data_IF_966393639906
#
_entry.id   IF_966393639906
#
_cell.length_a   1.000
_cell.length_b   1.000
_cell.length_c   1.000
_cell.angle_alpha   90.00
_cell.angle_beta   90.00
_cell.angle_gamma   90.00
#
_symmetry.space_group_name_H-M   'P 1'
#
loop_
_entity.id
_entity.type
_entity.pdbx_description
1 polymer ?
#
# COMPACT_ATOMS: atom_id res chain seq x y z
N UNK A 1 -2.93 8.36 -49.93
CA UNK A 1 -3.70 9.89 -49.34
C UNK A 1 -2.84 10.54 -49.94
N UNK A 2 -4.19 11.35 -50.53
CA UNK A 2 -4.08 12.46 -51.03
C UNK A 2 -3.95 13.83 -50.71
N UNK A 3 -3.04 14.98 -50.18
CA UNK A 3 -2.53 15.69 -49.45
C UNK A 3 -3.25 17.17 -50.01
N UNK A 4 -3.69 17.94 -48.84
CA UNK A 4 -4.39 18.61 -48.74
C UNK A 4 -4.82 20.17 -49.72
N UNK A 5 -3.42 20.24 -50.22
CA UNK A 5 -3.06 21.11 -51.06
C UNK A 5 -4.16 20.62 -52.65
N UNK A 6 -3.94 19.19 -53.23
CA UNK A 6 -4.89 18.66 -54.62
C UNK A 6 -6.25 18.86 -54.09
N UNK A 7 -6.67 19.10 -53.23
CA UNK A 7 -8.30 19.54 -53.12
C UNK A 7 -8.67 21.18 -53.46
N UNK A 8 -8.28 22.12 -53.36
CA UNK A 8 -8.15 23.53 -53.17
C UNK A 8 -7.54 23.64 -54.99
N UNK A 9 -6.97 23.09 -55.57
CA UNK A 9 -6.63 23.10 -56.81
C UNK A 9 -8.17 22.79 -58.08
N UNK A 10 -8.88 21.72 -57.71
CA UNK A 10 -9.84 20.98 -58.08
C UNK A 10 -10.88 21.97 -57.70
N UNK A 11 -11.45 22.71 -56.70
CA UNK A 11 -12.28 23.47 -56.62
C UNK A 11 -12.06 25.03 -56.98
N UNK A 12 -10.92 25.52 -57.53
CA UNK A 12 -10.80 26.67 -58.24
C UNK A 12 -11.18 26.18 -59.69
N UNK A 13 -11.19 25.69 -60.32
CA UNK A 13 -11.36 25.27 -61.63
C UNK A 13 -12.91 24.99 -61.75
N UNK A 14 -14.31 25.19 -60.83
CA UNK A 14 -15.83 24.36 -61.18
C UNK A 14 -16.01 26.26 -61.48
N UNK A 15 -16.43 26.36 -62.20
CA UNK A 15 -16.69 27.56 -63.16
C UNK A 15 -18.60 28.08 -63.04
N UNK A 16 -18.81 26.55 -62.71
CA UNK A 16 -20.65 26.51 -63.29
C UNK A 16 -21.53 26.21 -61.52
N UNK A 17 -21.93 27.37 -61.36
CA UNK A 17 -23.40 26.80 -60.13
C UNK A 17 -23.67 25.49 -60.34
N UNK A 18 -23.65 24.79 -61.12
CA UNK A 18 -24.63 23.12 -61.22
C UNK A 18 -23.65 22.34 -60.71
N UNK A 19 -22.12 22.56 -61.13
CA UNK A 19 -20.98 21.75 -60.84
C UNK A 19 -20.46 22.11 -59.49
N UNK A 20 -20.85 22.74 -58.65
CA UNK A 20 -20.69 23.24 -57.06
C UNK A 20 -21.78 22.39 -56.43
N UNK A 21 -23.53 22.64 -56.75
CA UNK A 21 -24.23 21.94 -56.32
C UNK A 21 -24.28 20.34 -56.14
N UNK A 22 -23.61 19.67 -57.32
CA UNK A 22 -23.37 18.39 -57.43
C UNK A 22 -22.45 17.51 -56.75
N UNK A 23 -21.32 18.36 -56.65
CA UNK A 23 -19.84 17.91 -55.77
C UNK A 23 -20.40 18.02 -53.89
N UNK A 24 -21.31 18.92 -53.94
CA UNK A 24 -21.78 19.09 -52.40
C UNK A 24 -22.88 18.23 -52.26
N UNK A 25 -23.51 17.74 -52.86
CA UNK A 25 -24.56 16.22 -53.09
C UNK A 25 -23.95 15.32 -52.59
N UNK A 26 -22.35 15.18 -53.81
CA UNK A 26 -21.58 13.76 -53.20
C UNK A 26 -20.94 13.96 -51.90
N UNK A 27 -20.55 15.01 -51.25
CA UNK A 27 -20.10 15.10 -50.22
C UNK A 27 -21.03 14.68 -49.18
N UNK A 28 -22.75 14.37 -49.14
CA UNK A 28 -23.15 14.31 -47.86
C UNK A 28 -23.59 12.89 -48.59
N UNK A 29 -22.98 11.95 -49.20
CA UNK A 29 -23.48 10.72 -49.18
C UNK A 29 -21.97 10.23 -49.28
N UNK A 30 -21.23 10.59 -48.93
CA UNK A 30 -19.39 9.59 -48.85
C UNK A 30 -19.17 10.13 -47.60
N UNK A 31 -19.93 10.44 -46.40
CA UNK A 31 -19.00 10.30 -44.78
C UNK A 31 -19.97 9.24 -44.00
N UNK A 32 -18.71 8.63 -43.60
CA UNK A 32 -19.64 7.34 -42.61
C UNK A 32 -19.98 7.75 -41.36
N UNK A 33 -20.79 7.23 -40.84
CA UNK A 33 -21.27 7.77 -39.29
C UNK A 33 -20.12 7.59 -38.71
N UNK A 34 -20.31 8.75 -37.83
CA UNK A 34 -18.95 8.62 -36.43
C UNK A 34 -19.57 10.56 -36.95
N UNK A 35 -20.06 10.37 -35.21
CA UNK A 35 -20.21 12.04 -34.30
C UNK A 35 -22.01 12.49 -34.58
N UNK A 36 -22.76 11.84 -33.77
CA UNK A 36 -23.72 11.98 -33.38
C UNK A 36 -24.35 11.82 -32.32
N UNK A 37 -23.36 12.78 -31.11
CA UNK A 37 -23.96 12.31 -29.82
C UNK A 37 -25.29 12.64 -29.44
N UNK A 38 -25.68 12.07 -28.64
CA UNK A 38 -27.34 12.35 -28.87
C UNK A 38 -27.46 13.08 -27.50
N UNK A 39 -27.31 14.14 -27.88
CA UNK A 39 -27.93 15.93 -26.86
C UNK A 39 -29.02 16.14 -26.15
N UNK A 40 -29.73 15.06 -25.71
CA UNK A 40 -30.85 15.08 -25.69
C UNK A 40 -31.31 14.43 -24.73
N UNK A 41 -30.61 13.93 -23.57
CA UNK A 41 -30.63 12.65 -22.31
C UNK A 41 -29.98 13.80 -21.43
N UNK A 42 -31.11 14.24 -20.47
CA UNK A 42 -30.46 15.54 -19.12
C UNK A 42 -28.95 14.47 -18.42
N UNK A 43 -28.05 15.10 -18.48
CA UNK A 43 -26.47 15.03 -17.73
C UNK A 43 -26.92 14.77 -16.67
N UNK A 44 -27.34 13.62 -15.65
CA UNK A 44 -27.63 13.87 -14.47
C UNK A 44 -25.92 13.84 -13.93
N UNK A 45 -25.54 14.82 -13.29
CA UNK A 45 -24.59 15.02 -12.76
C UNK A 45 -24.84 14.78 -11.25
N UNK A 46 -23.76 13.41 -10.15
CA UNK A 46 -24.19 13.38 -9.60
C UNK A 46 -22.89 13.80 -8.68
N UNK A 47 -23.31 14.67 -7.55
CA UNK A 47 -22.77 15.20 -7.20
C UNK A 47 -22.54 14.15 -5.59
N UNK A 48 -21.90 13.41 -5.86
CA UNK A 48 -21.47 12.71 -4.42
C UNK A 48 -21.01 13.56 -3.61
N UNK A 49 -21.95 14.38 -2.52
CA UNK A 49 -22.15 14.69 -1.48
C UNK A 49 -21.57 13.70 -0.85
N UNK A 50 -20.23 13.18 -0.16
CA UNK A 50 -19.51 12.69 1.06
C UNK A 50 -20.38 13.18 1.79
N UNK A 51 -21.60 12.67 2.91
CA UNK A 51 -21.57 12.77 3.97
C UNK A 51 -20.54 12.19 4.98
N UNK A 52 -19.61 13.43 5.14
CA UNK A 52 -19.05 13.06 6.45
C UNK A 52 -20.17 12.49 7.61
N UNK A 53 -20.02 11.20 7.63
CA UNK A 53 -20.05 11.13 9.09
C UNK A 53 -19.59 11.02 10.04
N UNK A 54 -19.48 11.93 10.67
CA UNK A 54 -18.79 12.58 11.77
C UNK A 54 -18.67 11.12 12.81
N UNK A 55 -17.26 10.30 12.81
CA UNK A 55 -17.04 9.58 13.72
C UNK A 55 -16.48 9.98 14.75
N UNK A 56 -16.44 10.72 15.02
CA UNK A 56 -16.15 12.22 15.73
C UNK A 56 -15.50 11.58 17.62
N UNK A 57 -16.58 10.59 17.62
CA UNK A 57 -16.66 9.96 19.15
C UNK A 57 -15.74 8.59 19.43
N UNK A 58 -15.94 8.29 18.22
CA UNK A 58 -14.70 6.97 18.22
C UNK A 58 -13.02 6.87 18.62
N UNK A 59 -12.55 8.06 18.84
CA UNK A 59 -11.24 7.87 18.75
C UNK A 59 -10.98 9.27 19.66
N UNK A 60 -10.24 9.25 21.01
CA UNK A 60 -9.65 10.35 21.52
C UNK A 60 -8.53 11.48 21.14
N UNK A 61 -8.54 12.35 20.83
CA UNK A 61 -7.82 12.98 20.14
C UNK A 61 -5.87 12.30 20.60
N UNK A 62 -5.27 12.08 19.47
CA UNK A 62 -4.26 11.60 19.69
C UNK A 62 -2.94 12.91 20.39
N UNK A 63 -3.08 12.67 21.74
CA UNK A 63 -2.05 12.97 22.43
C UNK A 63 -0.92 12.36 22.14
N UNK A 64 -0.02 13.03 21.03
CA UNK A 64 1.81 12.48 20.74
C UNK A 64 2.69 12.64 21.90
N UNK A 65 3.67 12.59 22.23
CA UNK A 65 4.59 12.82 23.29
C UNK A 65 4.73 13.96 23.39
N UNK A 66 4.59 14.68 24.94
CA UNK A 66 4.28 15.89 25.44
C UNK A 66 5.74 16.40 24.95
N UNK A 67 5.73 17.19 23.74
CA UNK A 67 6.77 18.12 23.64
C UNK A 67 6.79 19.69 24.88
N UNK A 68 7.40 19.00 26.09
CA UNK A 68 7.41 20.35 27.12
C UNK A 68 8.31 21.70 26.12
N UNK A 69 7.26 22.71 25.90
CA UNK A 69 7.54 23.90 25.78
C UNK A 69 8.41 24.63 26.80
N UNK A 70 9.57 24.27 27.02
CA UNK A 70 10.66 25.54 27.58
C UNK A 70 11.00 26.00 26.66
N UNK A 71 10.74 27.19 26.22
CA UNK A 71 11.23 28.41 25.87
C UNK A 71 12.26 28.81 26.46
N UNK A 72 13.39 28.73 26.08
CA UNK A 72 14.74 29.16 26.92
C UNK A 72 15.87 29.13 25.76
N UNK A 73 16.12 30.51 25.60
CA UNK A 73 17.27 30.81 24.60
C UNK A 73 18.04 29.86 24.55
N UNK A 74 18.62 29.57 23.03
CA UNK A 74 19.65 29.52 22.79
C UNK A 74 21.29 28.99 22.82
N UNK A 75 20.53 27.34 23.19
CA UNK A 75 21.55 26.60 23.48
C UNK A 75 21.15 24.70 23.14
N UNK A 76 21.78 24.59 21.68
CA UNK A 76 21.95 23.14 21.07
C UNK A 76 20.97 22.12 22.21
N UNK A 77 20.48 21.88 21.94
CA UNK A 77 19.99 20.34 22.99
C UNK A 77 21.37 19.05 22.37
N UNK A 78 21.25 18.96 23.45
CA UNK A 78 22.45 17.46 23.12
C UNK A 78 21.91 16.47 22.23
N UNK A 79 22.27 15.84 21.00
CA UNK A 79 21.82 14.66 20.69
C UNK A 79 21.78 13.45 21.50
N UNK A 80 20.20 13.40 21.44
CA UNK A 80 20.28 12.30 21.93
C UNK A 80 20.88 10.82 20.91
N UNK A 81 21.23 9.87 21.91
CA UNK A 81 22.31 8.86 21.15
C UNK A 81 21.30 7.88 20.05
N UNK A 82 21.85 8.67 18.99
CA UNK A 82 21.89 8.55 17.22
C UNK A 82 22.37 7.04 17.47
N UNK A 83 21.47 6.07 17.08
CA UNK A 83 21.43 4.59 16.78
C UNK A 83 22.84 4.65 15.73
N UNK A 84 23.48 5.41 14.98
CA UNK A 84 24.56 5.89 13.76
C UNK A 84 25.30 3.95 13.88
N UNK A 85 23.92 3.12 13.23
CA UNK A 85 24.74 2.05 12.49
C UNK A 85 24.83 2.23 11.45
N UNK A 86 26.26 2.19 10.79
CA UNK A 86 26.93 1.97 9.63
C UNK A 86 26.07 1.07 8.72
N UNK A 87 26.25 1.59 7.58
CA UNK A 87 25.41 0.56 6.14
C UNK A 87 26.93 0.28 5.82
N UNK A 88 27.15 -0.69 6.06
CA UNK A 88 27.95 -1.75 5.60
C UNK A 88 28.08 -1.05 3.99
N UNK A 89 29.60 -0.24 3.40
CA UNK A 89 29.40 -0.22 1.96
C UNK A 89 29.61 -0.91 1.27
N UNK A 90 29.30 -1.74 1.31
CA UNK A 90 29.09 -2.78 -0.09
C UNK A 90 28.01 -2.31 -1.41
N UNK A 91 28.91 -1.48 -1.92
CA UNK A 91 27.72 -0.77 -3.11
C UNK A 91 27.64 -1.87 -4.15
N UNK A 92 26.93 -3.21 -3.93
CA UNK A 92 25.78 -3.54 -5.11
C UNK A 92 25.16 -2.18 -5.72
N UNK A 93 25.06 -1.85 -6.85
CA UNK A 93 24.10 -1.07 -7.39
C UNK A 93 22.92 -1.73 -7.21
N UNK A 94 22.44 -1.29 -6.28
CA UNK A 94 20.79 -2.15 -6.20
C UNK A 94 19.68 -1.84 -7.11
N UNK A 95 19.18 -2.27 -7.95
CA UNK A 95 18.49 -1.91 -8.83
C UNK A 95 17.59 -0.73 -8.34
N UNK A 96 17.29 0.27 -9.56
CA UNK A 96 16.53 1.17 -9.18
C UNK A 96 15.34 1.20 -8.68
N UNK A 97 14.50 1.48 -7.84
CA UNK A 97 13.06 1.01 -7.33
C UNK A 97 12.21 1.58 -8.06
N UNK A 98 11.75 0.49 -8.62
CA UNK A 98 10.73 0.05 -9.82
C UNK A 98 9.36 0.78 -9.63
N UNK A 99 9.01 0.95 -8.44
CA UNK A 99 7.92 1.09 -7.65
C UNK A 99 7.94 2.78 -7.95
N UNK A 100 8.60 3.79 -7.92
CA UNK A 100 9.16 5.33 -7.72
C UNK A 100 9.51 5.42 -9.48
N UNK A 101 9.19 4.65 -10.02
CA UNK A 101 9.40 4.87 -11.53
C UNK A 101 8.92 5.71 -12.63
N UNK A 102 8.93 6.13 -13.44
CA UNK A 102 8.09 6.52 -14.70
C UNK A 102 7.07 5.78 -15.16
N UNK A 103 7.50 4.31 -15.41
CA UNK A 103 6.71 3.70 -15.57
C UNK A 103 5.65 2.76 -14.36
N UNK A 104 6.09 2.97 -13.10
CA UNK A 104 4.91 3.01 -12.00
C UNK A 104 3.68 4.53 -11.92
N UNK A 105 4.33 5.26 -12.18
CA UNK A 105 3.54 6.89 -12.24
C UNK A 105 2.27 6.10 -13.52
N UNK A 106 2.61 5.91 -14.57
CA UNK A 106 2.06 5.31 -15.92
C UNK A 106 0.83 4.67 -15.49
N UNK A 107 1.01 3.75 -14.73
CA UNK A 107 0.24 2.83 -14.16
C UNK A 107 -0.79 3.22 -12.95
N UNK A 108 -0.91 4.43 -12.39
CA UNK A 108 -1.25 5.26 -12.04
C UNK A 108 -2.95 6.06 -12.49
N UNK A 109 -2.65 6.13 -14.30
CA UNK A 109 -3.41 7.27 -14.41
C UNK A 109 -4.67 6.34 -14.57
N UNK A 110 -4.50 4.74 -14.62
CA UNK A 110 -5.90 4.11 -14.85
C UNK A 110 -6.12 3.45 -13.38
N UNK A 111 -6.97 4.08 -12.69
CA UNK A 111 -6.58 3.46 -11.28
C UNK A 111 -8.04 3.00 -11.17
N UNK A 112 -8.31 1.54 -10.42
CA UNK A 112 -9.35 1.19 -9.84
C UNK A 112 -10.71 1.98 -9.58
N UNK A 113 -11.86 1.04 -10.03
CA UNK A 113 -12.93 2.06 -9.84
C UNK A 113 -13.37 1.93 -8.42
N UNK A 114 -13.21 3.12 -7.68
CA UNK A 114 -14.20 2.48 -6.10
C UNK A 114 -15.20 2.65 -6.51
N UNK A 115 -16.10 2.82 -6.93
CA UNK A 115 -17.47 2.79 -6.80
C UNK A 115 -18.49 1.95 -6.58
N UNK A 116 -17.98 0.54 -6.71
CA UNK A 116 -18.68 -0.68 -6.52
C UNK A 116 -18.15 -1.20 -5.13
N UNK A 117 -17.13 -0.91 -3.81
CA UNK A 117 -16.16 -1.23 -3.09
C UNK A 117 -17.31 -1.50 -1.99
N UNK A 118 -17.66 -3.07 -1.62
CA UNK A 118 -18.79 -3.52 -0.75
C UNK A 118 -17.81 -4.07 0.61
N UNK A 119 -18.40 -4.24 1.52
CA UNK A 119 -18.04 -4.98 2.17
C UNK A 119 -18.23 -6.20 2.35
N UNK A 120 -17.72 -7.22 2.77
CA UNK A 120 -17.97 -8.71 2.54
C UNK A 120 -17.69 -9.42 4.11
N UNK A 121 -18.42 -10.23 3.87
CA UNK A 121 -18.04 -11.29 5.16
C UNK A 121 -17.16 -12.47 4.80
N UNK A 122 -16.34 -12.54 5.36
CA UNK A 122 -15.05 -13.73 4.30
C UNK A 122 -15.03 -15.14 5.33
N UNK A 123 -14.81 -16.07 4.83
CA UNK A 123 -15.39 -17.27 5.79
C UNK A 123 -13.60 -17.48 5.63
N UNK A 124 -12.97 -18.16 6.84
CA UNK A 124 -11.92 -18.31 7.23
C UNK A 124 -10.78 -19.62 6.94
N UNK A 125 -12.32 -20.37 6.14
CA UNK A 125 -11.39 -21.22 5.08
C UNK A 125 -10.80 -20.95 3.86
N UNK A 126 -11.36 -19.49 3.17
CA UNK A 126 -10.71 -18.50 2.28
C UNK A 126 -8.85 -17.97 2.53
N UNK A 127 -8.90 -17.87 3.97
CA UNK A 127 -7.27 -17.64 4.29
C UNK A 127 -6.60 -18.58 4.21
N UNK A 128 -7.22 -19.92 4.47
CA UNK A 128 -6.56 -21.25 4.70
C UNK A 128 -6.40 -21.48 3.42
N UNK A 129 -7.35 -21.54 2.56
CA UNK A 129 -7.21 -21.90 1.02
C UNK A 129 -6.10 -20.65 0.13
N UNK A 130 -5.95 -19.42 0.68
CA UNK A 130 -5.25 -18.95 -0.03
C UNK A 130 -3.87 -19.15 0.47
N UNK A 131 -3.19 -19.28 1.79
CA UNK A 131 -1.94 -20.11 2.52
C UNK A 131 -2.02 -21.57 1.50
N UNK A 132 -2.73 -22.33 1.43
CA UNK A 132 -2.04 -23.68 0.51
C UNK A 132 -1.91 -23.34 -0.78
N UNK A 133 -2.64 -22.32 -1.52
CA UNK A 133 -2.54 -21.88 -2.76
C UNK A 133 -1.11 -21.35 -2.86
N UNK A 134 -0.56 -20.37 -1.88
CA UNK A 134 0.50 -19.33 -2.52
C UNK A 134 1.94 -20.13 -1.82
N UNK A 135 1.41 -21.28 -0.98
CA UNK A 135 2.65 -22.00 -0.28
C UNK A 135 2.74 -23.40 -0.46
N UNK A 136 2.56 -24.25 -1.46
CA UNK A 136 2.67 -25.48 -1.72
C UNK A 136 3.59 -26.34 -0.74
N UNK A 137 4.56 -25.75 -0.43
CA UNK A 137 5.19 -26.57 0.89
C UNK A 137 5.03 -26.73 2.52
N UNK A 138 3.76 -25.98 2.66
CA UNK A 138 3.63 -25.94 4.40
C UNK A 138 2.76 -27.05 4.61
N UNK A 139 2.10 -28.24 3.87
CA UNK A 139 1.64 -29.71 4.06
C UNK A 139 2.68 -30.23 4.53
N UNK A 140 2.95 -30.17 6.11
CA UNK A 140 3.87 -31.20 6.89
C UNK A 140 4.55 -30.45 7.07
N UNK A 141 4.66 -29.30 7.12
CA UNK A 141 6.20 -28.38 7.86
C UNK A 141 5.34 -28.19 9.72
N UNK A 142 5.38 -28.52 10.64
CA UNK A 142 4.75 -28.28 11.76
C UNK A 142 5.31 -26.60 12.33
N UNK A 143 4.30 -25.84 12.16
CA UNK A 143 4.36 -24.55 12.26
C UNK A 143 4.36 -24.50 14.31
N UNK A 144 5.95 -24.25 14.62
CA UNK A 144 5.88 -23.50 16.12
C UNK A 144 4.95 -22.10 16.57
N UNK A 145 5.05 -22.33 17.69
CA UNK A 145 3.90 -21.32 18.30
C UNK A 145 5.29 -19.73 18.70
N UNK A 146 6.26 -19.71 18.66
CA UNK A 146 7.28 -19.39 19.20
C UNK A 146 7.96 -18.37 17.41
N UNK A 147 7.42 -19.46 16.20
CA UNK A 147 8.16 -18.72 14.77
C UNK A 147 7.33 -17.61 14.90
N UNK A 148 6.44 -17.14 14.92
CA UNK A 148 5.69 -15.90 14.89
C UNK A 148 5.22 -15.21 15.83
N UNK A 149 5.84 -13.62 16.42
CA UNK A 149 5.70 -13.07 17.58
C UNK A 149 4.83 -12.18 17.13
N UNK A 150 3.38 -11.88 17.66
CA UNK A 150 2.60 -10.68 17.40
C UNK A 150 3.03 -9.35 18.74
N UNK A 151 3.28 -8.32 18.53
CA UNK A 151 3.61 -7.16 19.50
C UNK A 151 1.83 -6.81 19.42
N UNK A 152 1.20 -6.32 20.49
CA UNK A 152 0.06 -6.17 20.72
C UNK A 152 -0.01 -4.54 20.01
N UNK A 153 -0.77 -4.25 19.43
CA UNK A 153 -1.31 -2.73 19.03
C UNK A 153 -2.58 -2.09 20.33
N UNK A 154 -3.41 -1.13 19.68
CA UNK A 154 -4.16 -0.43 20.19
C UNK A 154 -5.18 -0.54 18.99
N UNK A 155 -5.03 -0.60 17.80
CA UNK A 155 -6.27 -0.95 16.98
C UNK A 155 -6.27 -1.46 15.67
N UNK A 156 -4.42 -2.21 15.47
CA UNK A 156 -4.90 -3.29 14.64
C UNK A 156 -4.97 -4.77 15.30
N UNK A 157 -5.20 -5.84 14.64
CA UNK A 157 -5.27 -6.89 15.44
C UNK A 157 -5.12 -8.47 14.47
N UNK A 158 -3.98 -8.37 13.89
CA UNK A 158 -3.02 -8.89 13.36
C UNK A 158 -3.27 -10.63 13.27
N UNK A 159 -3.63 -11.12 14.71
CA UNK A 159 -3.78 -12.30 15.32
C UNK A 159 -5.38 -12.55 14.63
N UNK A 160 -6.35 -12.07 14.71
CA UNK A 160 -7.13 -12.67 13.96
C UNK A 160 -7.20 -13.35 12.21
N UNK A 161 -5.98 -12.86 11.71
CA UNK A 161 -5.62 -13.14 10.54
C UNK A 161 -5.15 -14.58 10.53
N UNK A 162 -3.96 -14.08 11.44
CA UNK A 162 -3.50 -15.60 11.56
C UNK A 162 -4.43 -17.02 12.37
N UNK A 163 -4.97 -16.68 13.05
CA UNK A 163 -6.34 -17.19 13.49
C UNK A 163 -7.06 -17.89 12.73
N UNK A 164 -7.99 -17.13 11.58
CA UNK A 164 -8.03 -17.58 10.55
C UNK A 164 -7.08 -18.37 9.49
N UNK A 165 -6.12 -17.92 9.55
CA UNK A 165 -5.24 -18.73 8.67
C UNK A 165 -4.90 -20.32 9.47
N UNK A 166 -5.10 -20.32 10.76
CA UNK A 166 -4.58 -21.78 11.53
C UNK A 166 -3.20 -21.44 11.67
N UNK A 167 -2.36 -20.28 11.40
CA UNK A 167 -1.18 -19.81 11.78
C UNK A 167 -0.57 -19.93 13.12
N UNK A 168 0.21 -20.36 13.67
CA UNK A 168 0.07 -20.29 15.75
C UNK A 168 0.82 -19.05 15.98
N UNK A 169 0.70 -18.56 17.28
CA UNK A 169 1.68 -17.07 17.07
C UNK A 169 1.82 -17.14 18.86
N UNK A 170 2.61 -16.24 19.03
CA UNK A 170 2.64 -15.37 20.59
C UNK A 170 2.34 -14.22 20.47
N UNK A 171 1.63 -13.97 21.20
CA UNK A 171 0.84 -12.38 21.32
C UNK A 171 1.16 -11.75 22.61
N UNK A 172 2.02 -10.46 22.53
CA UNK A 172 2.85 -10.01 23.91
C UNK A 172 2.90 -8.47 23.64
N UNK A 173 3.15 -7.91 25.08
CA UNK A 173 3.10 -6.41 24.95
C UNK A 173 4.09 -5.78 24.36
N UNK A 174 4.18 -4.43 24.23
CA UNK A 174 4.88 -3.43 23.50
C UNK A 174 6.41 -3.51 24.00
N UNK A 175 6.14 -4.06 25.25
CA UNK A 175 7.80 -3.96 26.12
C UNK A 175 8.55 -5.29 26.65
N UNK A 176 8.07 -6.87 26.13
CA UNK A 176 7.97 -7.60 27.07
C UNK A 176 7.68 -8.45 25.77
N UNK A 177 8.60 -8.72 24.78
CA UNK A 177 8.56 -9.70 23.40
C UNK A 177 9.95 -10.05 23.09
N UNK A 178 11.64 -9.35 23.93
CA UNK A 178 12.81 -9.04 23.46
C UNK A 178 13.78 -10.74 23.52
N UNK A 179 12.86 -11.24 24.94
CA UNK A 179 13.39 -12.41 25.36
C UNK A 179 13.06 -13.85 24.11
N UNK A 180 12.14 -13.25 23.74
CA UNK A 180 11.24 -14.67 22.55
C UNK A 180 11.51 -14.05 21.01
N UNK A 181 12.53 -13.02 20.65
CA UNK A 181 12.86 -13.15 19.56
C UNK A 181 13.82 -13.95 18.94
N UNK A 182 14.75 -14.27 19.95
CA UNK A 182 16.06 -15.54 19.28
C UNK A 182 15.14 -16.69 18.89
N UNK A 183 14.23 -16.87 18.84
CA UNK A 183 13.44 -18.35 18.85
C UNK A 183 12.05 -17.98 17.50
N UNK A 184 12.23 -17.03 17.29
CA UNK A 184 11.07 -16.26 16.21
C UNK A 184 11.53 -16.32 14.70
N UNK A 185 10.99 -16.49 13.77
CA UNK A 185 11.31 -16.07 12.41
C UNK A 185 10.56 -14.92 11.93
N UNK A 186 9.59 -14.53 12.14
CA UNK A 186 8.56 -13.78 11.63
C UNK A 186 8.20 -12.61 13.05
N UNK A 187 8.12 -11.70 13.26
CA UNK A 187 7.59 -10.27 14.27
C UNK A 187 6.53 -9.56 13.58
N UNK A 188 5.00 -9.08 14.33
CA UNK A 188 4.58 -8.42 13.87
C UNK A 188 4.43 -7.17 14.59
N UNK A 189 4.20 -5.97 14.40
CA UNK A 189 4.40 -5.27 15.38
C UNK A 189 3.02 -3.95 14.97
N UNK A 190 1.32 -4.61 15.42
CA UNK A 190 0.20 -4.33 15.12
C UNK A 190 0.30 -2.35 15.84
N UNK A 191 -0.75 -1.53 15.04
CA UNK A 191 -0.73 -0.37 15.18
C UNK A 191 -0.82 0.35 16.46
N UNK A 192 -0.58 1.59 16.98
CA UNK A 192 0.22 2.21 16.72
C UNK A 192 1.30 1.38 17.61
N UNK A 193 1.45 1.25 19.22
CA UNK A 193 2.44 0.13 19.75
C UNK A 193 3.30 1.30 20.22
N UNK A 194 3.14 1.41 21.94
CA UNK A 194 4.27 2.13 22.28
C UNK A 194 5.51 1.28 22.58
N UNK A 195 6.54 1.14 21.17
CA UNK A 195 7.60 0.36 21.28
C UNK A 195 8.79 1.75 22.15
N UNK A 196 9.51 1.02 23.52
CA UNK A 196 10.58 1.34 24.02
C UNK A 196 12.19 1.63 23.15
N UNK A 197 12.81 2.24 23.74
CA UNK A 197 13.98 2.28 23.08
C UNK A 197 14.93 0.89 23.45
N UNK A 198 15.24 -0.10 23.89
CA UNK A 198 15.26 -1.37 24.01
C UNK A 198 14.88 -2.23 23.23
N UNK A 199 13.34 -2.07 23.22
CA UNK A 199 12.72 -2.98 22.02
C UNK A 199 12.72 -2.94 20.36
N UNK A 200 13.00 -1.50 20.05
CA UNK A 200 13.82 -0.64 19.49
C UNK A 200 14.68 -1.24 18.93
N UNK A 201 15.85 -1.41 19.91
CA UNK A 201 17.46 -1.63 19.39
C UNK A 201 17.14 -3.21 19.01
N UNK A 202 16.33 -4.20 19.81
CA UNK A 202 15.95 -5.51 20.05
C UNK A 202 15.12 -6.15 18.85
N UNK A 203 13.94 -5.17 18.46
CA UNK A 203 13.32 -5.65 16.70
C UNK A 203 15.02 -5.20 15.58
N UNK A 204 15.95 -4.18 15.40
CA UNK A 204 16.33 -4.21 14.50
C UNK A 204 17.76 -5.21 14.53
N UNK A 205 17.96 -5.26 15.94
CA UNK A 205 19.25 -6.88 15.88
C UNK A 205 18.35 -7.63 15.69
N UNK A 206 17.07 -7.98 15.24
CA UNK A 206 16.23 -9.13 14.85
C UNK A 206 16.35 -9.20 13.28
N UNK A 207 16.02 -8.25 12.85
CA UNK A 207 16.26 -8.18 11.09
C UNK A 207 17.44 -8.72 10.94
N UNK A 208 18.32 -7.89 11.31
CA UNK A 208 19.16 -7.77 11.13
C UNK A 208 19.86 -8.99 10.77
N UNK A 209 20.05 -9.86 11.67
CA UNK A 209 20.01 -11.30 12.60
C UNK A 209 19.23 -12.27 11.13
N UNK A 210 18.55 -12.30 9.86
CA UNK A 210 17.79 -12.58 9.07
C UNK A 210 16.14 -12.81 9.74
N UNK A 211 15.61 -11.92 10.87
CA UNK A 211 14.36 -11.62 10.58
C UNK A 211 13.53 -11.48 10.02
N UNK A 212 12.12 -11.34 9.88
CA UNK A 212 11.29 -10.85 8.80
C UNK A 212 10.02 -9.84 10.23
N UNK A 213 10.20 -8.56 9.87
CA UNK A 213 9.43 -7.63 10.22
C UNK A 213 8.10 -6.93 9.60
N UNK A 214 7.39 -7.17 10.11
CA UNK A 214 5.72 -6.84 9.55
C UNK A 214 5.41 -5.44 10.42
N UNK A 215 4.86 -4.68 9.39
CA UNK A 215 4.50 -3.48 10.93
C UNK A 215 3.31 -2.57 10.23
N UNK A 216 2.17 -1.95 11.07
CA UNK A 216 1.29 -1.48 10.10
C UNK A 216 0.71 -0.06 10.39
N UNK A 217 0.42 1.00 9.91
CA UNK A 217 0.04 2.23 9.56
C UNK A 217 0.96 3.05 10.72
N UNK A 218 0.36 3.41 12.26
CA UNK A 218 1.16 4.22 13.12
C UNK A 218 2.35 4.09 14.10
N UNK A 219 2.36 2.73 13.45
CA UNK A 219 3.92 1.49 13.68
C UNK A 219 5.23 1.78 12.81
N UNK A 220 4.89 3.11 11.46
CA UNK A 220 5.52 3.84 10.84
C UNK A 220 6.39 4.89 11.87
N UNK A 221 5.92 5.65 12.69
CA UNK A 221 6.31 6.66 13.27
C UNK A 221 7.38 6.03 15.05
N UNK A 222 6.28 5.20 15.43
CA UNK A 222 6.44 4.38 16.84
C UNK A 222 7.58 3.28 16.39
N UNK A 223 7.47 3.02 15.43
CA UNK A 223 8.87 1.32 15.65
C UNK A 223 9.39 1.24 14.21
N UNK A 224 8.79 1.65 12.83
CA UNK A 224 10.04 1.57 11.78
C UNK A 224 11.02 2.53 12.01
N UNK A 225 9.93 3.76 11.78
CA UNK A 225 11.36 5.40 11.32
C UNK A 225 12.34 4.83 12.89
N UNK A 226 12.06 5.02 13.89
CA UNK A 226 13.01 4.65 15.02
C UNK A 226 14.09 3.49 15.38
N UNK A 227 13.32 2.18 14.38
CA UNK A 227 14.62 1.44 14.21
C UNK A 227 15.20 1.62 13.46
N UNK A 228 14.99 2.08 12.27
CA UNK A 228 15.17 2.36 10.90
C UNK A 228 15.53 3.79 9.64
N UNK A 229 15.53 4.58 10.77
CA UNK A 229 15.85 6.09 11.09
C UNK A 229 16.30 6.38 8.87
N UNK A 230 16.92 5.86 8.10
CA UNK A 230 17.19 6.11 6.97
C UNK A 230 16.33 5.51 5.49
N UNK A 231 14.95 4.60 6.08
CA UNK A 231 14.50 4.06 4.98
C UNK A 231 13.73 4.89 4.63
N UNK A 232 12.15 4.80 6.11
CA UNK A 232 11.23 5.50 5.30
C UNK A 232 10.66 6.43 6.64
N UNK A 233 9.95 7.46 6.88
CA UNK A 233 9.60 8.21 8.43
C UNK A 233 8.55 8.83 7.88
N UNK A 234 7.49 9.40 9.20
CA UNK A 234 6.22 9.68 9.33
C UNK A 234 6.49 11.55 9.21
N UNK A 235 5.86 11.95 8.04
CA UNK A 235 6.53 13.51 8.04
C UNK A 235 4.92 14.51 8.26
N UNK A 236 4.29 14.15 9.30
CA UNK A 236 3.05 14.99 10.30
C UNK A 236 1.68 14.61 9.37
N UNK A 237 1.90 14.05 8.27
CA UNK A 237 0.77 13.78 7.38
C UNK A 237 0.22 12.58 7.31
N UNK A 238 -1.50 12.68 7.20
CA UNK A 238 -2.46 11.74 7.48
C UNK A 238 -3.25 11.51 6.42
N UNK A 239 -3.87 10.22 6.06
CA UNK A 239 -5.11 10.13 5.04
C UNK A 239 -6.41 10.75 5.40
N UNK A 240 -6.73 11.24 4.52
CA UNK A 240 -8.19 11.60 4.88
C UNK A 240 -9.60 10.77 4.50
N UNK A 241 -9.02 9.46 3.22
CA UNK A 241 -9.96 8.95 2.98
C UNK A 241 -9.86 7.36 3.51
N UNK A 242 -10.88 6.98 3.93
CA UNK A 242 -11.02 5.40 4.18
C UNK A 242 -10.56 4.20 3.47
N UNK A 243 -10.87 4.45 2.13
CA UNK A 243 -10.47 3.70 0.80
C UNK A 243 -10.36 4.28 -0.38
N UNK A 244 -9.10 3.34 -0.67
CA UNK A 244 -8.47 4.52 -1.64
C UNK A 244 -8.16 2.84 -2.71
N UNK A 245 -7.95 3.44 -3.79
CA UNK A 245 -7.30 2.51 -5.35
C UNK A 245 -5.99 2.07 -5.01
N UNK A 246 -5.98 0.43 -5.16
CA UNK A 246 -4.56 0.38 -4.67
C UNK A 246 -4.07 -0.46 -6.17
N UNK A 247 -2.74 -0.26 -6.73
CA UNK A 247 -2.36 -0.33 -8.00
C UNK A 247 -1.09 -0.80 -7.40
N UNK A 248 -0.53 -2.38 -7.70
CA UNK A 248 0.57 -2.98 -7.55
C UNK A 248 1.72 -2.29 -8.51
N UNK A 249 2.65 -1.85 -7.93
CA UNK A 249 3.57 -0.90 -9.09
C UNK A 249 5.22 -2.05 -9.18
N UNK A 250 5.02 -3.25 -8.46
CA UNK A 250 6.15 -4.44 -9.11
C UNK A 250 5.61 -5.67 -9.00
N UNK A 251 4.79 -6.07 -10.07
CA UNK A 251 4.01 -7.65 -9.86
C UNK A 251 5.13 -8.36 -9.99
N UNK A 252 6.61 -8.12 -10.56
CA UNK A 252 7.28 -8.96 -10.43
C UNK A 252 7.85 -9.76 -9.42
N UNK A 253 7.47 -8.57 -8.03
CA UNK A 253 8.17 -8.91 -6.96
C UNK A 253 7.59 -10.53 -6.16
N UNK A 254 8.19 -11.28 -5.09
CA UNK A 254 7.50 -12.44 -4.87
C UNK A 254 6.38 -12.32 -3.86
N UNK A 255 6.06 -10.87 -3.13
CA UNK A 255 5.33 -10.73 -2.29
C UNK A 255 4.05 -10.29 -3.02
N UNK A 256 4.33 -9.65 -4.41
CA UNK A 256 2.66 -9.64 -5.15
C UNK A 256 2.22 -11.12 -5.53
N UNK A 257 3.24 -12.26 -5.38
CA UNK A 257 2.66 -13.52 -5.97
C UNK A 257 1.48 -13.66 -5.91
N UNK A 258 0.71 -14.35 -6.88
CA UNK A 258 -0.47 -14.66 -7.49
C UNK A 258 -1.96 -13.68 -6.27
N UNK A 259 -1.19 -13.00 -6.37
CA UNK A 259 -2.21 -11.96 -6.03
C UNK A 259 -2.65 -10.66 -6.85
N UNK A 260 -3.61 -9.55 -6.90
CA UNK A 260 -3.81 -8.84 -8.26
C UNK A 260 -3.51 -7.59 -8.22
N UNK A 261 -3.49 -7.29 -9.60
CA UNK A 261 -2.39 -6.30 -9.83
C UNK A 261 -3.41 -4.73 -9.14
N UNK A 262 -4.71 -5.22 -9.10
CA UNK A 262 -5.85 -4.18 -8.77
C UNK A 262 -6.75 -4.15 -7.81
N UNK A 263 -6.95 -3.15 -6.75
CA UNK A 263 -8.01 -3.58 -5.44
C UNK A 263 -8.14 -2.51 -4.98
N UNK A 264 -9.38 -2.63 -4.17
CA UNK A 264 -9.90 -1.56 -3.11
C UNK A 264 -8.48 -1.53 -2.11
N UNK A 265 -8.29 -0.59 -1.36
CA UNK A 265 -7.34 -0.71 0.30
C UNK A 265 -8.25 0.23 1.39
N UNK A 266 -8.54 -0.20 2.33
CA UNK A 266 -9.20 -0.04 3.36
C UNK A 266 -7.54 0.60 4.13
N UNK A 267 -7.79 2.12 4.28
CA UNK A 267 -7.70 2.84 5.26
C UNK A 267 -8.22 3.31 6.13
N UNK A 268 -7.36 3.28 7.50
CA UNK A 268 -8.39 4.02 8.81
C UNK A 268 -8.48 5.41 8.54
N UNK A 269 -9.22 6.31 9.91
CA UNK A 269 -9.20 7.26 10.02
C UNK A 269 -8.07 8.09 10.16
N UNK A 270 -7.09 8.63 9.57
CA UNK A 270 -5.77 9.20 9.75
C UNK A 270 -4.68 7.80 10.12
N UNK A 271 -4.90 7.36 8.71
CA UNK A 271 -2.97 5.93 8.57
C UNK A 271 -2.32 7.46 8.07
N UNK A 272 -1.13 7.19 8.65
CA UNK A 272 0.07 7.20 8.71
C UNK A 272 0.86 7.75 7.02
N UNK A 273 1.19 8.42 6.40
CA UNK A 273 1.45 9.05 4.94
C UNK A 273 2.90 8.59 5.26
N UNK A 274 3.72 7.84 4.48
CA UNK A 274 4.82 7.15 4.40
C UNK A 274 5.64 8.11 3.69
N UNK A 275 6.93 9.01 3.85
CA UNK A 275 8.23 10.00 2.96
C UNK A 275 8.97 8.10 2.83
N UNK A 276 9.69 8.28 1.59
CA UNK A 276 10.81 7.70 1.57
C UNK A 276 12.14 8.18 1.86
N UNK A 277 13.29 8.50 2.72
CA UNK A 277 14.63 8.90 2.41
C UNK A 277 15.79 7.69 1.78
N UNK A 278 15.45 6.80 1.59
CA UNK A 278 16.31 5.85 0.94
C UNK A 278 15.78 5.15 -0.66
N UNK A 279 15.22 5.86 -1.21
CA UNK A 279 14.80 5.26 -2.69
C UNK A 279 15.37 4.27 -3.19
N UNK A 280 16.87 4.13 -3.46
CA UNK A 280 17.34 2.88 -3.75
C UNK A 280 17.27 1.49 -3.04
N UNK A 281 17.06 1.83 -1.63
CA UNK A 281 17.26 0.31 -0.68
C UNK A 281 15.92 -0.06 -0.65
N UNK A 282 14.75 0.73 -0.42
CA UNK A 282 13.34 0.47 -0.49
C UNK A 282 12.45 0.50 -1.61
N UNK A 283 12.19 -0.84 -1.27
CA UNK A 283 11.08 -1.33 -2.23
C UNK A 283 9.59 -1.17 -2.74
N UNK A 284 8.73 0.11 -3.11
CA UNK A 284 7.61 0.42 -3.64
C UNK A 284 6.80 -0.90 -3.92
N UNK A 285 5.81 -1.65 -3.30
CA UNK A 285 5.13 -2.73 -3.92
C UNK A 285 3.84 -2.22 -4.34
N UNK A 286 3.36 -1.38 -3.29
CA UNK A 286 1.93 -0.43 -3.98
C UNK A 286 1.68 0.75 -3.57
N UNK A 287 0.82 1.26 -4.89
CA UNK A 287 0.57 2.84 -4.93
C UNK A 287 -0.51 3.07 -5.30
N UNK A 288 -1.39 4.16 -4.60
CA UNK A 288 -2.45 4.80 -4.75
C UNK A 288 -2.86 5.75 -5.31
N UNK A 289 -3.54 6.42 -6.31
CA UNK A 289 -3.69 7.46 -7.01
C UNK A 289 -4.74 8.39 -5.81
N UNK A 290 -5.70 8.10 -5.69
CA UNK A 290 -6.51 8.77 -4.09
C UNK A 290 -5.18 9.32 -3.33
N UNK A 291 -4.69 8.18 -3.05
CA UNK A 291 -3.72 8.76 -1.84
C UNK A 291 -2.37 9.70 -2.58
N UNK A 292 -1.65 9.57 -3.60
CA UNK A 292 -0.93 10.45 -4.13
C UNK A 292 -1.70 12.09 -4.24
N UNK A 293 -2.97 12.25 -4.04
CA UNK A 293 -3.61 13.54 -4.23
C UNK A 293 -3.11 14.39 -2.68
N UNK A 294 -3.52 13.25 -1.81
CA UNK A 294 -3.26 13.74 -0.26
C UNK A 294 -1.66 13.83 -0.30
N UNK A 295 -0.97 12.46 -0.56
CA UNK A 295 0.30 12.93 -0.32
C UNK A 295 1.12 13.78 -0.79
N UNK A 296 1.69 14.90 0.09
CA UNK A 296 2.37 15.83 -0.38
C UNK A 296 3.94 15.90 -1.22
N UNK A 297 4.18 14.29 -1.58
CA UNK A 297 5.17 14.14 -2.31
C UNK A 297 4.78 13.59 -3.93
N UNK A 298 3.42 13.30 -4.01
CA UNK A 298 2.42 12.42 -4.54
C UNK A 298 3.07 11.17 -4.95
N UNK A 299 3.50 10.46 -4.36
CA UNK A 299 4.26 8.87 -4.22
C UNK A 299 2.69 7.99 -4.31
N UNK A 300 1.73 8.70 -3.18
CA UNK A 300 0.96 7.86 -2.97
C UNK A 300 0.81 6.17 -1.98
N UNK A 301 2.02 5.81 -1.46
CA UNK A 301 2.75 4.71 -0.95
C UNK A 301 1.81 4.41 0.11
N UNK A 302 1.18 3.00 -0.27
CA UNK A 302 -0.12 1.84 0.81
C UNK A 302 1.19 0.90 1.25
N UNK A 303 2.16 0.37 0.25
CA UNK A 303 3.36 -1.03 1.18
C UNK A 303 4.71 -0.86 0.57
N UNK A 304 5.74 -1.21 1.16
CA UNK A 304 6.86 -1.04 0.82
C UNK A 304 7.40 -2.22 1.84
N UNK A 305 8.52 -2.63 1.19
CA UNK A 305 9.67 -3.66 1.85
C UNK A 305 11.20 -3.10 1.23
N UNK A 306 12.20 -3.49 2.75
CA UNK A 306 13.44 -3.30 2.28
C UNK A 306 14.18 -4.70 2.96
N UNK A 307 15.23 -4.82 2.46
CA UNK A 307 16.01 -5.67 3.20
C UNK A 307 17.16 -4.89 4.04
N UNK A 308 17.64 -5.65 5.17
CA UNK A 308 18.45 -5.28 6.52
C UNK A 308 18.83 -6.20 6.90
N UNK A 309 20.36 -6.40 6.56
CA UNK A 309 20.85 -7.20 6.99
C UNK A 309 20.51 -8.39 6.73
N UNK A 310 20.05 -9.52 6.98
CA UNK A 310 20.12 -10.88 6.79
C UNK A 310 18.39 -11.06 6.33
N UNK A 311 18.09 -10.01 6.97
CA UNK A 311 16.47 -9.93 7.17
C UNK A 311 15.86 -9.29 6.20
N UNK A 312 14.31 -8.93 6.69
CA UNK A 312 13.37 -8.26 5.20
C UNK A 312 12.36 -7.75 6.04
N UNK A 313 12.01 -6.39 5.82
CA UNK A 313 11.03 -5.61 6.57
C UNK A 313 9.66 -5.13 5.37
N UNK A 314 8.76 -5.41 6.20
CA UNK A 314 7.29 -5.00 5.28
C UNK A 314 6.41 -4.15 6.40
N UNK A 315 5.99 -2.76 5.57
CA UNK A 315 5.52 -1.75 6.78
C UNK A 315 3.68 -1.87 5.35
N UNK A 316 3.13 -1.83 6.07
CA UNK A 316 1.72 -1.15 5.43
C UNK A 316 1.53 0.05 5.80
N UNK A 317 0.32 0.96 5.02
CA UNK A 317 0.00 2.16 5.18
C UNK A 317 -1.58 1.42 5.32
N UNK A 318 -2.43 1.60 6.93
CA UNK A 318 -3.47 1.02 7.24
C UNK A 318 -2.99 -0.18 8.36
N UNK A 319 -4.41 -1.20 8.40
CA UNK A 319 -3.92 -2.37 9.10
C UNK A 319 -4.20 -3.33 8.15
N UNK A 320 -3.36 -4.28 8.94
CA UNK A 320 -3.80 -5.92 8.62
C UNK A 320 -4.72 -6.43 8.70
N UNK A 321 -5.47 -6.46 10.27
CA UNK A 321 -6.62 -7.27 10.39
C UNK A 321 -7.51 -6.58 9.76
N UNK A 322 -8.96 -7.41 9.83
CA UNK A 322 -10.30 -6.57 9.27
C UNK A 322 -10.90 -5.50 9.95
N UNK A 323 -10.69 -5.04 10.92
CA UNK A 323 -10.92 -3.77 11.66
C UNK A 323 -12.52 -4.21 11.89
N UNK A 324 -12.73 -5.01 11.97
CA UNK A 324 -14.37 -5.02 12.39
C UNK A 324 -14.67 -6.51 13.19
N UNK A 325 -14.07 -7.36 13.97
CA UNK A 325 -14.29 -8.55 14.61
C UNK A 325 -15.15 -9.75 14.13
N UNK A 326 -15.70 -9.49 13.00
CA UNK A 326 -16.88 -10.02 12.36
C UNK A 326 -16.61 -10.81 11.43
N UNK A 327 -15.16 -10.78 11.15
CA UNK A 327 -15.06 -11.77 9.42
C UNK A 327 -15.25 -10.51 8.36
N UNK A 328 -15.90 -9.26 8.88
CA UNK A 328 -16.04 -8.29 7.45
C UNK A 328 -15.06 -7.60 6.91
N UNK A 329 -14.87 -8.03 5.97
CA UNK A 329 -13.48 -7.35 5.24
C UNK A 329 -14.45 -6.00 4.17
N UNK A 330 -13.59 -5.10 4.25
CA UNK A 330 -14.16 -3.92 3.73
C UNK A 330 -14.14 -3.68 2.34
N UNK A 331 -12.58 -4.35 2.15
CA UNK A 331 -11.55 -3.99 0.73
C UNK A 331 -11.13 -5.52 0.16
N UNK A 332 -12.63 -6.26 -0.27
CA UNK A 332 -12.07 -7.64 -0.55
C UNK A 332 -11.50 -7.84 -2.07
N UNK A 333 -10.54 -7.73 -2.71
CA UNK A 333 -9.99 -7.74 -3.64
C UNK A 333 -10.72 -9.21 -4.97
N UNK A 334 -11.26 -8.63 -6.09
CA UNK A 334 -12.47 -8.93 -7.19
C UNK A 334 -12.25 -10.75 -7.15
N UNK A 335 -11.27 -10.75 -7.21
CA UNK A 335 -10.74 -12.21 -7.96
C UNK A 335 -9.91 -13.10 -6.87
N UNK A 336 -9.23 -12.36 -5.77
CA UNK A 336 -9.11 -13.43 -4.68
C UNK A 336 -9.42 -13.50 -3.61
N UNK A 337 -10.73 -12.77 -3.31
CA UNK A 337 -11.72 -12.54 -2.20
C UNK A 337 -11.24 -12.27 -0.82
N UNK A 338 -9.87 -12.36 -0.39
CA UNK A 338 -9.05 -11.24 0.80
C UNK A 338 -8.69 -10.26 -0.07
N UNK A 339 -8.21 -9.35 0.93
CA UNK A 339 -7.60 -8.03 0.58
C UNK A 339 -6.67 -7.99 0.01
N UNK A 340 -5.86 -7.06 -1.10
CA UNK A 340 -4.38 -6.97 -1.43
C UNK A 340 -3.29 -7.01 -0.26
N UNK A 341 -4.22 -5.93 0.83
CA UNK A 341 -2.89 -5.65 2.13
C UNK A 341 -2.68 -7.23 2.53
N UNK A 342 -3.81 -7.84 2.59
CA UNK A 342 -3.72 -9.36 3.54
C UNK A 342 -2.55 -10.36 2.65
N UNK A 343 -3.07 -10.57 1.46
CA UNK A 343 -2.53 -11.17 0.37
C UNK A 343 -1.12 -11.02 0.24
N UNK A 344 -0.76 -9.65 0.29
CA UNK A 344 0.98 -9.44 0.74
C UNK A 344 1.78 -9.88 1.90
N UNK A 345 0.57 -9.21 3.12
CA UNK A 345 1.38 -9.82 4.48
C UNK A 345 1.45 -10.99 4.60
N UNK A 346 0.29 -11.96 4.31
CA UNK A 346 0.76 -13.42 4.27
C UNK A 346 1.72 -13.89 3.41
N UNK A 347 2.10 -13.68 2.37
CA UNK A 347 3.08 -13.93 1.50
C UNK A 347 4.65 -13.86 1.94
N UNK A 348 4.30 -12.46 2.98
CA UNK A 348 5.42 -12.09 3.65
C UNK A 348 5.85 -13.05 4.89
N UNK A 349 4.50 -13.18 6.00
CA UNK A 349 5.11 -14.18 6.41
C UNK A 349 5.08 -15.38 6.52
N UNK A 350 4.59 -16.01 5.56
CA UNK A 350 5.14 -17.33 4.58
C UNK A 350 6.48 -17.64 3.99
N UNK A 351 6.87 -16.17 3.77
CA UNK A 351 8.15 -16.39 3.34
C UNK A 351 9.44 -16.10 4.29
N UNK A 352 8.66 -15.18 5.51
CA UNK A 352 9.97 -15.69 6.69
C UNK A 352 9.58 -16.67 7.45
N UNK A 353 8.40 -17.19 7.50
CA UNK A 353 9.12 -18.98 8.09
C UNK A 353 9.30 -19.97 6.91
N UNK A 354 9.92 -19.05 5.96
CA UNK A 354 10.68 -20.51 5.08
C UNK A 354 9.73 -21.29 4.27
N UNK A 355 8.51 -20.94 3.93
CA UNK A 355 7.36 -21.69 3.00
C UNK A 355 7.72 -21.32 1.30
N UNK A 356 8.55 -20.20 1.37
CA UNK A 356 8.58 -20.14 0.04
C UNK A 356 9.51 -21.09 -0.81
N UNK A 357 9.36 -21.78 -1.71
CA UNK A 357 9.58 -23.11 -2.41
C UNK A 357 10.75 -22.28 -3.53
N UNK A 358 11.76 -22.86 -3.22
CA UNK A 358 13.17 -23.15 -4.20
C UNK A 358 12.18 -22.88 -5.62
#
# INVERSE_FOLDING_TARGET
MISNDHWLMILSRLRSKTAALILALMLVTILPAALAEDNTKPSVYYTTTVIKVPNQTKYPPYKGPAIRDTTSMLSRPRLRARLTGEVDSEDQQDPPNEGCSPAAELLLRNPFPLTAVKTKSIPTQLFRQWILKTNRNLPGKQLRKESVVVVKGKWDHAEHVLEACGIPFLLLDPNKFQDKLPGAQVLIVNCPGDIGDTSLTAIRAFVKRGGYLLTTDWALASCLEPAFPHFACWVGEYSGSEIVDAEVVEPGNELARATVSQAPWKLDDKSQIVKLINYSKVDVLVRSRALSKEDGMKLGILALTFNYGQGRVLHLVGHFDNNSGNSALPDPAPSIQISLRQALSLNFIMDGLGASVN
#
